data_IF_167625658678
#
_entry.id   IF_167625658678
#
_cell.length_a   1.000
_cell.length_b   1.000
_cell.length_c   1.000
_cell.angle_alpha   90.00
_cell.angle_beta   90.00
_cell.angle_gamma   90.00
#
_symmetry.space_group_name_H-M   'P 1'
#
loop_
_entity.id
_entity.type
_entity.pdbx_description
1 polymer ?
#
# COMPACT_ATOMS: atom_id res chain seq x y z
N UNK A 1 3.83 -27.14 -20.97
CA UNK A 1 4.07 -25.82 -20.99
C UNK A 1 2.49 -25.36 -20.70
N UNK A 2 2.27 -24.31 -20.03
CA UNK A 2 1.10 -23.62 -19.84
C UNK A 2 0.71 -22.86 -20.84
N UNK A 3 -0.92 -23.51 -21.36
CA UNK A 3 -1.18 -22.45 -22.47
C UNK A 3 -1.39 -20.88 -22.06
N UNK A 4 -0.96 -20.18 -22.92
CA UNK A 4 -1.16 -18.68 -23.03
C UNK A 4 -3.15 -18.83 -22.70
N UNK A 5 -3.25 -18.21 -21.43
CA UNK A 5 -4.49 -18.03 -21.44
C UNK A 5 -5.00 -16.88 -22.31
N UNK A 6 -5.99 -17.28 -22.88
CA UNK A 6 -6.58 -16.07 -24.36
C UNK A 6 -6.86 -14.81 -23.77
N UNK A 7 -6.71 -13.64 -24.04
CA UNK A 7 -5.61 -12.06 -23.54
C UNK A 7 -6.55 -11.50 -23.68
N UNK A 8 -7.72 -11.54 -23.90
CA UNK A 8 -9.05 -10.14 -23.92
C UNK A 8 -9.93 -10.37 -22.45
N UNK A 9 -10.21 -11.02 -21.98
CA UNK A 9 -11.05 -11.63 -20.86
C UNK A 9 -10.37 -12.23 -19.32
N UNK A 10 -10.60 -11.13 -18.39
CA UNK A 10 -9.87 -11.06 -17.04
C UNK A 10 -11.12 -12.30 -17.04
N UNK A 11 -10.13 -13.05 -15.71
CA UNK A 11 -10.69 -14.34 -15.11
C UNK A 11 -11.91 -14.30 -14.84
N UNK A 12 -12.49 -15.20 -15.20
CA UNK A 12 -13.62 -15.60 -14.68
C UNK A 12 -14.25 -15.71 -13.45
N UNK A 13 -15.73 -15.84 -12.75
CA UNK A 13 -15.59 -15.78 -11.85
C UNK A 13 -15.34 -17.11 -11.20
N UNK A 14 -15.70 -18.33 -11.95
CA UNK A 14 -15.35 -19.95 -11.78
C UNK A 14 -13.73 -19.92 -11.60
N UNK A 15 -13.69 -19.17 -12.46
CA UNK A 15 -11.82 -19.22 -12.66
C UNK A 15 -11.24 -18.98 -11.02
N UNK A 16 -11.37 -17.31 -11.01
CA UNK A 16 -11.23 -17.21 -9.60
C UNK A 16 -11.22 -17.79 -8.38
N UNK A 17 -12.30 -18.68 -8.04
CA UNK A 17 -13.26 -19.13 -7.02
C UNK A 17 -12.19 -20.50 -7.13
N UNK A 18 -11.51 -21.59 -7.62
CA UNK A 18 -10.67 -22.49 -7.72
C UNK A 18 -9.25 -22.09 -7.21
N UNK A 19 -8.47 -20.57 -7.31
CA UNK A 19 -7.76 -20.51 -6.52
C UNK A 19 -7.40 -20.11 -5.29
N UNK A 20 -6.21 -20.90 -5.01
CA UNK A 20 -6.94 -20.40 -3.17
C UNK A 20 -5.30 -19.62 -3.26
N UNK A 21 -5.42 -18.76 -3.74
CA UNK A 21 -4.15 -17.93 -3.09
C UNK A 21 -3.67 -17.42 -1.67
N UNK A 22 -2.39 -17.48 -1.45
CA UNK A 22 -2.04 -17.36 0.18
C UNK A 22 -0.97 -16.57 -0.05
N UNK A 23 -0.87 -15.12 0.71
CA UNK A 23 -0.14 -13.98 0.89
C UNK A 23 0.49 -14.10 2.43
N UNK A 24 1.46 -14.37 2.37
CA UNK A 24 1.86 -13.88 3.77
C UNK A 24 2.20 -12.65 4.04
N UNK A 25 1.50 -12.65 4.98
CA UNK A 25 1.19 -10.94 5.46
C UNK A 25 2.08 -10.64 7.06
N UNK A 26 2.29 -11.68 7.64
CA UNK A 26 3.75 -11.88 8.98
C UNK A 26 4.23 -12.98 8.62
N UNK A 27 5.56 -13.09 9.30
CA UNK A 27 6.30 -14.17 8.84
C UNK A 27 5.58 -15.67 9.56
N UNK A 28 5.93 -16.69 8.77
CA UNK A 28 4.58 -17.64 9.05
C UNK A 28 2.60 -17.50 9.06
N UNK A 29 2.69 -16.05 8.76
CA UNK A 29 1.05 -16.27 8.66
C UNK A 29 0.69 -16.01 7.07
N UNK A 30 -0.29 -16.72 6.18
CA UNK A 30 -0.40 -16.90 5.25
C UNK A 30 -2.28 -16.83 5.70
N UNK A 31 -2.85 -15.29 4.34
CA UNK A 31 -4.15 -15.37 4.16
C UNK A 31 -4.57 -15.79 3.06
N UNK A 32 -5.62 -16.86 3.06
CA UNK A 32 -6.73 -17.15 1.87
C UNK A 32 -7.25 -15.69 1.43
N UNK A 33 -6.80 -15.91 0.12
CA UNK A 33 -7.41 -14.26 -0.47
C UNK A 33 -8.55 -14.78 -1.74
N UNK A 34 -9.99 -14.17 -0.98
CA UNK A 34 -11.26 -14.60 -2.05
C UNK A 34 -11.13 -13.53 -3.03
N UNK A 35 -10.40 -13.62 -4.29
CA UNK A 35 -10.85 -12.61 -5.40
C UNK A 35 -11.94 -12.13 -4.98
N UNK A 36 -11.39 -10.96 -5.85
CA UNK A 36 -13.22 -9.50 -5.88
C UNK A 36 -13.95 -10.32 -7.39
N UNK A 37 -15.42 -10.24 -6.48
CA UNK A 37 -16.07 -10.52 -7.66
C UNK A 37 -16.24 -9.55 -9.15
N UNK A 38 -16.41 -7.98 -8.46
CA UNK A 38 -16.07 -6.96 -9.40
C UNK A 38 -14.77 -6.04 -9.19
N UNK A 39 -14.01 -5.91 -10.00
CA UNK A 39 -13.20 -5.08 -10.14
C UNK A 39 -14.11 -3.04 -10.02
N UNK A 40 -13.97 -2.70 -9.05
CA UNK A 40 -14.53 -1.40 -9.40
C UNK A 40 -13.49 -0.23 -9.82
N UNK A 41 -12.73 -0.19 -9.78
CA UNK A 41 -11.32 1.08 -9.65
C UNK A 41 -10.89 0.48 -11.08
N UNK A 42 -10.36 1.16 -12.22
CA UNK A 42 -10.06 0.99 -13.35
C UNK A 42 -8.58 0.23 -12.80
N UNK A 43 -8.12 -0.53 -13.52
CA UNK A 43 -7.20 -1.54 -13.84
C UNK A 43 -5.63 -0.57 -13.48
N UNK A 44 -5.42 0.52 -14.54
CA UNK A 44 -4.81 1.85 -14.26
C UNK A 44 -4.49 2.28 -13.15
N UNK A 45 -5.53 2.75 -12.08
CA UNK A 45 -5.27 3.27 -10.97
C UNK A 45 -4.52 2.38 -9.79
N UNK A 46 -4.63 0.97 -10.65
CA UNK A 46 -4.19 -0.13 -9.68
C UNK A 46 -2.55 -0.39 -9.89
N UNK A 47 -2.16 -0.13 -11.53
CA UNK A 47 -0.48 -0.18 -11.53
C UNK A 47 -0.14 0.99 -11.19
N UNK A 48 1.50 0.59 -10.92
CA UNK A 48 2.60 1.57 -10.29
C UNK A 48 2.54 3.03 -11.36
N UNK A 49 2.89 4.22 -10.40
CA UNK A 49 3.13 5.08 -11.42
C UNK A 49 4.29 4.94 -12.25
N UNK A 50 3.68 5.54 -13.71
CA UNK A 50 5.15 5.62 -14.52
C UNK A 50 6.50 6.33 -14.47
N UNK A 51 7.85 5.48 -14.42
CA UNK A 51 9.21 6.56 -13.98
C UNK A 51 9.27 6.35 -12.28
N UNK A 52 10.34 6.72 -11.85
CA UNK A 52 10.48 6.68 -10.47
C UNK A 52 9.24 6.82 -9.31
N UNK A 53 8.90 6.37 -8.39
CA UNK A 53 7.94 6.22 -7.74
C UNK A 53 8.68 5.76 -6.23
N UNK A 54 7.53 5.72 -5.44
CA UNK A 54 7.89 5.60 -3.76
C UNK A 54 6.69 5.08 -3.63
N UNK A 55 6.98 3.58 -2.81
CA UNK A 55 5.52 2.81 -2.50
C UNK A 55 5.91 3.34 -1.15
N UNK A 56 4.79 2.60 -0.40
CA UNK A 56 4.43 2.83 0.61
C UNK A 56 5.09 2.75 1.74
N UNK A 57 5.76 1.39 1.49
CA UNK A 57 6.91 0.54 2.43
C UNK A 57 8.10 1.69 3.19
N UNK A 58 8.36 2.36 1.61
CA UNK A 58 9.69 3.34 1.81
C UNK A 58 9.37 4.46 2.41
N UNK A 59 8.33 5.16 2.03
CA UNK A 59 7.96 6.46 1.86
C UNK A 59 8.04 7.19 3.46
N UNK A 60 7.78 6.56 4.45
CA UNK A 60 8.04 6.78 5.62
C UNK A 60 9.67 6.68 6.30
N UNK A 61 10.42 5.28 5.78
CA UNK A 61 11.63 5.16 6.28
C UNK A 61 12.12 6.13 5.62
N UNK A 62 12.09 6.77 4.04
CA UNK A 62 13.09 7.83 3.38
C UNK A 62 12.51 9.31 4.03
N UNK A 63 11.45 9.84 4.37
CA UNK A 63 10.87 10.95 4.69
C UNK A 63 10.81 11.07 6.00
N UNK A 64 10.29 9.98 6.94
CA UNK A 64 10.43 10.02 8.35
C UNK A 64 8.47 10.23 8.75
N UNK A 65 8.38 9.41 10.13
CA UNK A 65 7.22 8.91 10.02
C UNK A 65 6.00 10.10 10.13
N UNK A 66 6.60 11.28 10.96
CA UNK A 66 5.43 12.77 11.02
C UNK A 66 5.51 13.54 9.53
N UNK A 67 6.54 12.99 8.72
CA UNK A 67 6.76 13.92 7.68
C UNK A 67 5.17 13.94 7.26
N UNK A 68 4.12 13.08 7.22
CA UNK A 68 2.99 12.72 6.54
C UNK A 68 2.03 13.12 7.42
N UNK A 69 2.00 13.33 8.84
CA UNK A 69 0.86 13.75 9.14
C UNK A 69 0.31 15.50 8.74
N UNK A 70 -0.93 15.19 8.39
CA UNK A 70 -1.64 16.11 7.25
C UNK A 70 -2.17 17.22 8.75
N UNK A 71 -3.05 16.06 9.50
CA UNK A 71 -3.68 16.86 10.43
C UNK A 71 -3.08 16.97 11.97
N UNK A 72 -3.00 17.98 12.69
CA UNK A 72 -2.39 17.66 13.93
C UNK A 72 -3.38 18.57 15.11
N UNK A 73 -4.31 17.69 16.00
CA UNK A 73 -5.48 18.62 16.58
C UNK A 73 -6.37 18.49 16.00
N UNK A 74 -6.76 17.58 15.04
CA UNK A 74 -8.01 18.05 14.30
C UNK A 74 -7.91 19.35 13.08
N UNK A 75 -6.84 20.20 13.05
CA UNK A 75 -6.54 20.84 11.83
C UNK A 75 -5.26 20.99 11.27
N UNK A 76 -5.71 20.96 10.36
CA UNK A 76 -4.69 20.87 8.72
C UNK A 76 -3.34 21.58 9.29
N UNK A 77 -2.62 20.67 9.58
CA UNK A 77 -1.31 21.30 9.80
C UNK A 77 -0.06 21.52 8.89
N UNK A 78 -0.61 20.69 7.50
CA UNK A 78 0.84 20.54 6.59
C UNK A 78 -0.01 20.54 5.18
N UNK A 79 1.28 20.93 4.61
CA UNK A 79 0.32 21.19 3.16
C UNK A 79 0.95 19.91 2.65
N UNK A 80 -0.33 18.91 1.66
CA UNK A 80 0.12 17.91 1.31
C UNK A 80 1.19 17.82 -0.54
N UNK A 81 1.30 19.15 -0.47
CA UNK A 81 2.54 19.15 -1.77
C UNK A 81 3.75 18.91 -1.52
N UNK A 82 4.42 20.02 -0.43
CA UNK A 82 5.98 20.02 0.23
C UNK A 82 6.27 19.04 1.62
N UNK A 83 4.80 19.04 1.89
CA UNK A 83 4.73 18.40 3.52
C UNK A 83 5.28 19.40 4.36
N UNK A 84 5.32 20.42 4.83
CA UNK A 84 6.03 21.46 5.17
C UNK A 84 4.74 22.39 5.84
N UNK A 85 5.01 23.06 7.01
CA UNK A 85 3.52 23.99 7.51
C UNK A 85 2.75 24.31 6.33
N UNK A 86 1.28 24.70 6.76
CA UNK A 86 0.29 24.53 5.67
C UNK A 86 0.37 26.20 5.38
N UNK A 87 0.14 26.61 3.99
CA UNK A 87 0.48 27.72 3.16
C UNK A 87 -1.21 28.43 3.29
N UNK A 88 -1.15 29.36 4.15
CA UNK A 88 -2.67 30.05 4.21
C UNK A 88 -3.71 29.00 3.91
N UNK A 89 -5.23 29.31 3.59
CA UNK A 89 -6.18 28.87 4.18
C UNK A 89 -6.61 27.50 3.57
N UNK A 90 -5.30 26.82 2.14
CA UNK A 90 -5.70 25.89 1.77
C UNK A 90 -4.19 25.17 0.80
N UNK A 91 -4.62 24.03 0.36
CA UNK A 91 -3.23 23.42 -0.54
C UNK A 91 -2.77 23.76 -1.78
N UNK A 92 -4.00 24.88 -2.46
CA UNK A 92 -3.92 24.88 -3.91
C UNK A 92 -2.85 26.05 -3.78
N UNK A 93 -2.06 26.86 -2.76
CA UNK A 93 -1.51 28.10 -3.20
C UNK A 93 0.04 27.92 -2.78
N UNK A 94 0.26 26.34 -2.47
CA UNK A 94 1.76 25.44 -2.29
C UNK A 94 2.34 25.99 -3.57
N UNK A 95 3.46 27.02 -3.51
CA UNK A 95 5.06 27.45 -4.56
C UNK A 95 5.75 27.07 -4.35
N UNK A 96 6.18 25.45 -2.79
CA UNK A 96 7.33 24.93 -2.76
C UNK A 96 7.17 23.93 -4.17
N UNK A 97 9.06 23.35 -3.95
CA UNK A 97 8.78 21.99 -4.86
C UNK A 97 8.10 21.06 -3.68
N UNK A 98 7.65 19.96 -4.65
CA UNK A 98 7.40 18.83 -3.90
C UNK A 98 8.51 18.33 -3.31
N UNK A 99 7.98 18.03 -2.08
CA UNK A 99 8.86 16.91 -0.73
C UNK A 99 9.61 15.06 -1.50
N UNK A 100 8.19 14.57 -2.69
CA UNK A 100 8.35 13.56 -3.28
C UNK A 100 9.18 13.57 -4.36
N UNK A 101 8.89 13.83 -5.42
CA UNK A 101 9.68 14.28 -6.64
C UNK A 101 10.54 15.29 -6.76
N UNK A 102 10.30 16.25 -5.69
CA UNK A 102 11.25 17.33 -6.14
C UNK A 102 10.86 18.57 -7.26
N UNK A 103 10.00 18.16 -7.89
CA UNK A 103 9.51 19.18 -9.10
C UNK A 103 8.43 20.15 -8.71
N UNK A 104 7.96 21.43 -9.19
CA UNK A 104 6.68 22.37 -9.16
C UNK A 104 5.78 22.01 -9.76
N UNK A 105 5.78 20.68 -10.67
CA UNK A 105 4.77 20.33 -11.65
C UNK A 105 3.19 20.15 -11.22
N UNK A 106 2.95 19.89 -9.62
CA UNK A 106 1.71 19.60 -9.31
C UNK A 106 1.26 20.13 -7.74
N UNK A 107 0.73 21.52 -8.50
CA UNK A 107 0.65 22.43 -6.87
C UNK A 107 -0.61 21.97 -6.55
N UNK A 108 -1.12 22.24 -5.00
CA UNK A 108 -1.97 21.80 -4.41
C UNK A 108 -2.43 20.36 -4.86
N UNK A 109 -1.63 19.57 -5.29
CA UNK A 109 -2.32 18.26 -5.48
C UNK A 109 -1.67 17.31 -5.26
N UNK A 110 -2.03 15.72 -5.24
CA UNK A 110 -1.00 14.60 -4.15
C UNK A 110 0.03 14.54 -5.56
N UNK A 111 1.05 14.20 -4.92
CA UNK A 111 2.31 13.67 -5.78
C UNK A 111 2.39 12.28 -6.50
N UNK A 112 2.23 12.42 -7.93
CA UNK A 112 1.63 11.18 -8.75
C UNK A 112 2.60 10.33 -8.43
N UNK A 113 3.99 10.38 -7.92
CA UNK A 113 4.81 9.69 -7.76
C UNK A 113 5.03 8.41 -6.23
N UNK A 114 3.72 9.20 -5.95
CA UNK A 114 3.07 8.41 -4.47
C UNK A 114 2.08 7.07 -4.54
N UNK A 115 2.64 5.92 -4.32
CA UNK A 115 1.74 4.95 -4.35
C UNK A 115 1.62 4.03 -3.54
N UNK A 116 0.34 4.24 -2.65
CA UNK A 116 0.03 3.51 -1.41
C UNK A 116 -1.40 3.35 -1.17
N UNK A 117 -1.59 2.64 -0.86
CA UNK A 117 -3.27 2.13 -0.10
C UNK A 117 -3.98 3.07 0.26
N UNK A 118 -5.31 3.27 -0.16
CA UNK A 118 -6.33 4.05 0.23
C UNK A 118 -6.38 4.02 1.67
N UNK A 119 -6.18 3.36 2.46
CA UNK A 119 -6.37 3.37 3.75
C UNK A 119 -4.83 4.15 4.34
N UNK A 120 -4.02 4.23 3.65
CA UNK A 120 -2.49 4.70 4.25
C UNK A 120 -2.92 6.79 3.76
N UNK A 121 -3.54 6.76 3.30
CA UNK A 121 -4.03 8.15 2.78
C UNK A 121 -5.21 8.62 4.32
N UNK A 122 -6.16 7.83 4.40
CA UNK A 122 -7.29 8.03 5.30
C UNK A 122 -6.88 8.29 6.40
N UNK A 123 -5.76 7.21 7.13
CA UNK A 123 -5.11 7.27 8.12
C UNK A 123 -4.59 8.88 8.29
N UNK A 124 -4.18 9.39 7.50
CA UNK A 124 -3.63 10.96 7.34
C UNK A 124 -4.87 11.75 7.26
N UNK A 125 -6.00 11.73 6.79
CA UNK A 125 -6.95 12.87 6.88
C UNK A 125 -7.27 13.22 5.58
N UNK A 126 -6.35 12.70 4.51
CA UNK A 126 -6.29 12.49 2.85
C UNK A 126 -6.99 11.82 2.36
N UNK A 127 -7.85 12.43 1.23
CA UNK A 127 -8.84 11.53 0.04
C UNK A 127 -8.22 11.89 -1.02
N UNK A 128 -7.13 11.20 -1.80
CA UNK A 128 -6.55 11.09 -2.95
C UNK A 128 -7.62 11.76 -4.06
N UNK A 129 -7.01 12.91 -4.99
CA UNK A 129 -7.97 12.62 -6.44
C UNK A 129 -8.13 10.91 -7.05
N UNK A 130 -8.97 11.10 -7.64
CA UNK A 130 -9.22 9.47 -7.72
C UNK A 130 -8.44 9.12 -9.70
N UNK A 131 -7.79 10.18 -10.09
CA UNK A 131 -6.47 10.06 -10.86
C UNK A 131 -5.34 9.73 -10.22
N UNK A 132 -5.03 9.58 -9.09
CA UNK A 132 -3.90 9.11 -8.50
C UNK A 132 -3.95 7.33 -8.56
N UNK A 133 -2.52 7.07 -8.29
CA UNK A 133 -2.18 5.79 -8.55
C UNK A 133 -2.05 5.05 -7.44
N UNK A 134 -2.89 4.23 -6.94
CA UNK A 134 -3.07 3.23 -5.88
C UNK A 134 -2.35 2.19 -5.55
N UNK A 135 -1.70 1.60 -4.37
CA UNK A 135 -1.06 0.80 -4.15
C UNK A 135 -2.39 -0.48 -4.05
N UNK A 136 -2.84 -1.65 -4.69
CA UNK A 136 -3.94 -2.40 -4.35
C UNK A 136 -4.22 -2.84 -2.99
N UNK A 137 -5.45 -2.95 -2.51
CA UNK A 137 -5.19 -4.01 -1.56
C UNK A 137 -5.20 -5.39 -1.55
N UNK A 138 -5.12 -6.60 -0.81
CA UNK A 138 -5.16 -7.47 -0.88
C UNK A 138 -5.42 -8.19 -1.98
N UNK A 139 -6.77 -8.28 -2.00
CA UNK A 139 -8.00 -8.89 -2.53
C UNK A 139 -7.98 -8.15 -4.04
N UNK A 140 -7.81 -6.81 -4.18
CA UNK A 140 -7.02 -6.06 -5.74
C UNK A 140 -5.93 -6.56 -6.24
N UNK A 141 -5.12 -6.72 -5.32
CA UNK A 141 -3.59 -7.40 -5.70
C UNK A 141 -3.77 -9.16 -6.19
N UNK A 142 -4.14 -10.00 -5.69
CA UNK A 142 -4.73 -10.71 -6.13
C UNK A 142 -5.43 -11.33 -7.18
N UNK A 143 -6.47 -10.76 -7.67
CA UNK A 143 -7.49 -10.79 -8.86
C UNK A 143 -5.72 -9.92 -9.46
N UNK A 144 -5.37 -8.84 -10.04
CA UNK A 144 -4.29 -8.50 -10.35
C UNK A 144 -3.40 -9.37 -11.24
N UNK A 145 -2.90 -9.97 -10.25
CA UNK A 145 -1.91 -11.11 -10.32
C UNK A 145 -2.09 -12.33 -11.21
N UNK A 146 -3.60 -12.57 -10.55
CA UNK A 146 -4.44 -13.77 -11.69
C UNK A 146 -4.67 -13.22 -12.90
N UNK A 147 -5.04 -12.50 -13.45
CA UNK A 147 -5.58 -11.83 -14.51
C UNK A 147 -4.17 -11.41 -14.83
N UNK A 148 -2.50 -11.68 -14.49
CA UNK A 148 -1.39 -11.86 -15.57
C UNK A 148 -0.78 -10.52 -15.54
N UNK A 149 -2.04 -9.12 -15.10
CA UNK A 149 -1.55 -7.87 -15.06
C UNK A 149 -0.40 -7.40 -14.01
N UNK A 150 -0.17 -8.25 -12.80
CA UNK A 150 0.96 -7.96 -12.35
C UNK A 150 1.76 -9.32 -11.71
N UNK A 151 2.67 -9.09 -11.47
CA UNK A 151 3.77 -10.45 -11.28
C UNK A 151 3.33 -11.09 -9.53
N UNK A 152 3.62 -12.26 -9.48
CA UNK A 152 2.79 -12.71 -7.66
C UNK A 152 4.45 -12.06 -6.88
N UNK A 153 3.51 -11.38 -5.86
CA UNK A 153 4.78 -11.37 -4.74
C UNK A 153 4.65 -12.60 -3.84
N UNK A 154 5.73 -12.80 -3.01
CA UNK A 154 5.44 -13.47 -1.83
C UNK A 154 5.10 -12.79 -0.48
N UNK A 155 5.73 -12.00 -0.23
CA UNK A 155 5.13 -10.74 0.72
C UNK A 155 4.70 -9.57 0.29
N UNK A 156 3.81 -9.34 1.40
CA UNK A 156 3.16 -7.87 1.62
C UNK A 156 4.17 -6.58 1.16
N UNK A 157 5.19 -6.38 1.70
CA UNK A 157 5.87 -5.55 2.04
C UNK A 157 7.13 -5.41 0.31
N UNK A 158 6.66 -6.20 -0.64
CA UNK A 158 7.46 -6.20 -1.35
C UNK A 158 7.02 -4.84 -2.55
N UNK A 159 7.89 -4.56 -3.47
CA UNK A 159 7.41 -3.78 -4.81
C UNK A 159 6.80 -4.35 -5.41
N UNK A 160 5.54 -4.10 -6.08
CA UNK A 160 4.30 -4.46 -6.51
C UNK A 160 5.16 -4.28 -8.24
N UNK A 161 5.66 -5.45 -9.38
CA UNK A 161 5.88 -5.34 -10.27
C UNK A 161 4.70 -5.60 -11.67
N UNK A 162 4.53 -4.67 -12.31
CA UNK A 162 3.45 -4.82 -13.18
C UNK A 162 3.79 -5.55 -14.79
N UNK A 163 3.06 -6.99 -15.09
CA UNK A 163 3.60 -7.48 -16.40
C UNK A 163 3.28 -6.49 -17.36
N UNK A 164 4.36 -6.26 -17.96
CA UNK A 164 4.23 -5.54 -19.34
C UNK A 164 4.37 -6.52 -20.10
N UNK A 165 4.21 -7.31 -20.62
CA UNK A 165 3.93 -7.87 -21.79
C UNK A 165 2.35 -8.66 -21.64
N UNK A 166 1.83 -7.92 -20.50
CA UNK A 166 -0.12 -8.16 -20.94
C UNK A 166 -0.17 -6.96 -21.71
N UNK A 167 -1.33 -7.16 -22.75
CA UNK A 167 -1.71 -5.78 -23.43
C UNK A 167 -2.05 -4.64 -22.88
N UNK A 168 -3.10 -4.84 -22.19
CA UNK A 168 -3.79 -3.54 -21.21
C UNK A 168 -2.51 -3.00 -20.54
N UNK A 169 -1.33 -3.28 -19.91
CA UNK A 169 -0.41 -2.75 -18.94
C UNK A 169 0.60 -2.14 -20.10
N UNK A 170 0.92 -2.62 -21.28
CA UNK A 170 1.18 -2.18 -22.26
C UNK A 170 0.70 -1.19 -23.10
N UNK A 171 -0.83 -1.22 -23.09
CA UNK A 171 -1.16 0.05 -23.61
C UNK A 171 -1.12 0.92 -22.43
N UNK A 172 -1.11 0.89 -21.78
CA UNK A 172 -1.50 2.03 -19.94
C UNK A 172 0.34 2.47 -20.26
N UNK A 173 1.23 1.84 -20.70
CA UNK A 173 2.64 2.46 -20.81
C UNK A 173 3.25 2.79 -22.19
N UNK A 174 2.08 2.68 -22.66
CA UNK A 174 2.89 2.90 -24.34
C UNK A 174 2.98 4.13 -23.99
N UNK A 175 4.10 4.95 -24.89
CA UNK A 175 5.23 6.54 -25.00
C UNK A 175 5.19 6.57 -23.37
N UNK A 176 5.00 5.91 -22.21
CA UNK A 176 5.60 6.45 -21.13
C UNK A 176 6.72 5.10 -20.60
N UNK A 177 7.43 6.03 -19.56
CA UNK A 177 8.72 5.56 -18.75
C UNK A 177 8.05 4.11 -17.95
N UNK A 178 8.85 3.14 -17.80
CA UNK A 178 8.41 2.06 -17.14
C UNK A 178 9.07 2.32 -15.47
N UNK A 179 7.44 1.90 -15.14
CA UNK A 179 7.46 1.76 -13.32
C UNK A 179 9.02 1.88 -12.77
N UNK A 180 9.68 2.61 -12.02
CA UNK A 180 10.78 2.27 -11.58
C UNK A 180 11.03 2.13 -10.08
N UNK A 181 10.50 1.43 -9.02
CA UNK A 181 10.72 1.01 -7.56
C UNK A 181 11.95 1.93 -6.94
N UNK A 182 11.85 3.07 -6.33
CA UNK A 182 13.10 3.89 -5.67
C UNK A 182 13.08 3.22 -4.02
N UNK A 183 14.12 2.28 -4.22
CA UNK A 183 14.49 2.37 -2.33
C UNK A 183 15.60 3.57 -1.72
N UNK A 184 15.92 4.31 -2.37
CA UNK A 184 16.73 4.79 -2.39
C UNK A 184 16.57 6.25 -2.69
N UNK A 185 17.84 7.21 -3.24
CA UNK A 185 18.02 8.38 -3.17
C UNK A 185 17.66 8.81 -5.02
N UNK A 186 16.84 9.08 -5.34
CA UNK A 186 17.12 9.70 -7.04
C UNK A 186 17.01 10.24 -7.31
N UNK A 187 18.02 10.68 -8.72
CA UNK A 187 18.06 11.46 -9.19
C UNK A 187 16.96 11.74 -10.51
N UNK A 188 16.14 12.98 -10.39
CA UNK A 188 15.12 12.86 -11.55
C UNK A 188 15.66 12.93 -12.85
N UNK A 189 15.11 12.48 -13.77
CA UNK A 189 15.53 13.10 -15.22
C UNK A 189 15.24 14.72 -14.99
N UNK A 190 16.08 15.11 -15.77
CA UNK A 190 16.05 16.74 -15.66
C UNK A 190 14.70 17.25 -16.64
N UNK A 191 13.67 17.78 -15.68
CA UNK A 191 12.48 18.35 -16.50
C UNK A 191 12.61 19.05 -17.57
N UNK A 192 11.93 18.55 -18.89
CA UNK A 192 12.36 18.97 -20.49
C UNK A 192 11.53 20.43 -20.31
N UNK A 193 10.87 20.65 -19.20
CA UNK A 193 10.57 22.27 -19.07
C UNK A 193 11.57 22.54 -18.56
N UNK A 194 12.52 22.37 -17.66
CA UNK A 194 13.41 22.99 -16.92
C UNK A 194 14.48 22.99 -17.96
N UNK A 195 14.63 22.07 -18.11
CA UNK A 195 15.72 22.10 -19.60
C UNK A 195 15.38 23.70 -20.51
N UNK A 196 14.01 23.60 -21.01
CA UNK A 196 13.89 24.38 -22.14
C UNK A 196 13.77 25.86 -21.29
N UNK A 197 13.51 26.34 -20.17
CA UNK A 197 13.66 27.43 -19.09
C UNK A 197 15.36 27.80 -19.39
N UNK A 198 15.79 26.75 -18.69
CA UNK A 198 17.75 27.05 -18.85
C UNK A 198 17.89 27.08 -20.00
N UNK A 199 17.62 26.14 -21.07
CA UNK A 199 17.80 26.84 -22.68
C UNK A 199 17.94 28.38 -23.15
N UNK A 200 16.45 28.66 -22.92
CA UNK A 200 16.33 29.67 -23.49
C UNK A 200 16.57 31.12 -22.41
N UNK A 201 17.44 30.65 -21.42
CA UNK A 201 18.27 31.80 -20.46
C UNK A 201 19.80 31.15 -20.64
N UNK A 202 20.11 30.07 -21.24
CA UNK A 202 21.23 30.14 -21.64
C UNK A 202 21.69 30.66 -23.44
N UNK A 203 20.07 30.86 -23.99
CA UNK A 203 20.40 31.53 -25.18
C UNK A 203 20.87 32.62 -25.16
N UNK A 204 20.96 33.29 -24.21
CA UNK A 204 21.42 35.15 -24.20
C UNK A 204 22.99 34.73 -23.77
N UNK A 205 23.59 33.81 -23.30
CA UNK A 205 25.16 34.21 -23.05
C UNK A 205 25.41 32.27 -23.21
N UNK A 206 26.01 32.67 -24.73
CA UNK A 206 27.40 31.68 -25.71
C UNK A 206 26.96 30.44 -26.06
N UNK A 207 27.49 30.89 -27.62
CA UNK A 207 27.43 29.99 -28.74
C UNK A 207 28.67 29.04 -28.62
N UNK A 208 28.64 28.07 -27.94
CA UNK A 208 29.58 26.92 -28.19
C UNK A 208 29.22 25.58 -28.75
N UNK A 209 29.86 24.55 -29.63
CA UNK A 209 29.50 23.39 -30.08
C UNK A 209 28.95 22.38 -29.32
N UNK A 210 28.24 21.10 -29.58
CA UNK A 210 27.68 19.70 -28.17
C UNK A 210 28.78 18.95 -29.04
N UNK A 211 29.38 18.36 -28.47
CA UNK A 211 30.19 17.23 -28.12
C UNK A 211 29.11 15.72 -27.65
N UNK A 212 29.49 15.04 -28.04
CA UNK A 212 28.19 13.61 -27.41
C UNK A 212 29.04 13.02 -26.19
N UNK A 213 28.06 12.08 -25.41
CA UNK A 213 27.95 11.34 -24.40
C UNK A 213 27.04 9.85 -24.36
N UNK A 214 27.30 8.63 -25.14
CA UNK A 214 27.39 7.74 -24.87
C UNK A 214 25.97 7.39 -23.51
N UNK A 215 25.62 6.38 -23.97
CA UNK A 215 24.09 5.89 -22.89
C UNK A 215 24.84 4.55 -22.40
N UNK A 216 25.08 4.12 -20.76
CA UNK A 216 25.39 2.92 -20.57
C UNK A 216 24.35 2.27 -19.86
N UNK A 217 24.07 1.17 -20.39
CA UNK A 217 23.14 -0.15 -20.19
C UNK A 217 23.83 -0.48 -18.80
N UNK A 218 22.30 -0.04 -17.86
CA UNK A 218 23.02 -0.43 -16.12
C UNK A 218 22.30 -1.77 -15.64
N UNK A 219 22.84 -2.49 -15.29
CA UNK A 219 22.50 -3.70 -14.64
C UNK A 219 22.20 -3.52 -13.42
N UNK A 220 21.22 -4.28 -13.73
CA UNK A 220 19.67 -4.73 -11.89
C UNK A 220 20.54 -4.97 -10.15
N UNK A 221 20.09 -4.41 -9.63
CA UNK A 221 21.26 -4.58 -8.39
C UNK A 221 20.41 -5.32 -7.62
N UNK A 222 21.01 -6.79 -7.08
CA UNK A 222 20.41 -7.94 -6.35
C UNK A 222 19.55 -7.23 -4.88
N UNK A 223 18.09 -6.96 -4.70
CA UNK A 223 17.98 -6.15 -3.64
C UNK A 223 18.47 -7.29 -2.22
N UNK A 224 18.77 -6.82 -1.11
CA UNK A 224 19.24 -7.63 0.22
C UNK A 224 17.83 -8.05 0.92
N UNK A 225 17.54 -8.95 1.15
CA UNK A 225 16.57 -9.98 2.39
C UNK A 225 16.82 -8.96 3.47
N UNK A 226 16.48 -8.35 4.00
CA UNK A 226 16.51 -7.60 5.31
C UNK A 226 15.54 -7.86 5.92
N UNK A 227 15.43 -8.78 6.99
CA UNK A 227 14.28 -9.13 8.22
C UNK A 227 15.20 -8.79 9.29
N UNK A 228 14.95 -8.39 10.27
CA UNK A 228 13.53 -7.63 10.55
C UNK A 228 13.53 -6.79 11.98
N UNK A 229 12.51 -6.79 12.75
CA UNK A 229 11.91 -6.24 14.19
C UNK A 229 11.05 -4.85 14.09
N UNK A 230 10.09 -4.94 15.10
CA UNK A 230 9.45 -3.89 15.58
C UNK A 230 7.64 -2.87 14.87
N UNK A 231 7.05 -3.98 15.15
CA UNK A 231 6.08 -3.53 16.20
C UNK A 231 4.50 -3.68 16.36
N UNK A 232 4.02 -4.65 16.59
CA UNK A 232 2.79 -5.43 17.10
C UNK A 232 1.72 -3.99 17.52
N UNK A 233 0.55 -3.81 17.03
CA UNK A 233 -0.76 -3.43 17.55
C UNK A 233 -1.99 -3.32 16.80
N UNK A 234 -2.55 -3.81 17.16
CA UNK A 234 -4.57 -4.20 16.78
C UNK A 234 -4.97 -3.70 15.87
N UNK A 235 -5.45 -4.38 15.07
CA UNK A 235 -6.92 -3.99 14.67
C UNK A 235 -7.98 -5.42 15.31
N UNK A 236 -9.29 -4.25 15.84
CA UNK A 236 -10.46 -5.00 15.74
C UNK A 236 -11.34 -4.07 15.09
N UNK A 237 -11.99 -4.77 14.38
CA UNK A 237 -13.07 -4.18 13.12
C UNK A 237 -14.18 -4.07 13.80
N UNK A 238 -15.00 -3.08 13.84
CA UNK A 238 -16.44 -2.91 14.42
C UNK A 238 -17.49 -2.78 12.87
N UNK A 239 -18.16 -3.95 12.66
CA UNK A 239 -18.82 -3.79 11.20
C UNK A 239 -19.73 -2.74 12.48
N UNK A 240 -20.33 -1.37 11.13
CA UNK A 240 -21.71 -0.98 11.77
C UNK A 240 -22.26 -0.99 10.34
N UNK A 241 -23.68 -1.70 11.06
CA UNK A 241 -24.68 -1.98 9.79
C UNK A 241 -25.08 -0.52 10.04
N UNK A 242 -25.48 0.12 8.99
CA UNK A 242 -26.34 1.40 8.94
C UNK A 242 -27.81 0.97 8.08
N UNK A 243 -28.60 1.53 8.87
CA UNK A 243 -30.32 1.27 8.55
C UNK A 243 -30.16 2.53 7.21
N UNK A 244 -30.83 1.97 6.19
CA UNK A 244 -31.14 3.31 5.17
C UNK A 244 -32.24 3.98 5.88
N UNK A 245 -31.71 5.24 5.54
CA UNK A 245 -33.33 6.43 5.85
C UNK A 245 -33.45 7.21 4.47
N UNK A 246 -34.89 6.83 4.20
CA UNK A 246 -35.13 7.62 3.08
C UNK A 246 -36.26 8.78 4.25
N UNK A 247 -36.25 9.64 4.05
CA UNK A 247 -36.99 11.08 4.80
C UNK A 247 -36.77 12.51 3.75
N UNK A 248 -37.23 12.72 3.13
CA UNK A 248 -38.47 13.13 3.22
C UNK A 248 -38.67 14.66 4.17
N UNK A 249 -38.54 15.59 3.95
CA UNK A 249 -38.46 16.60 4.39
C UNK A 249 -39.51 17.14 5.50
N UNK A 250 -39.64 17.50 6.79
CA UNK A 250 -40.29 18.45 7.30
C UNK A 250 -40.10 19.81 7.85
N UNK A 251 -40.96 20.27 8.09
CA UNK A 251 -40.75 21.70 8.53
C UNK A 251 -40.37 21.78 10.25
N UNK A 252 -40.05 22.96 10.84
CA UNK A 252 -39.22 22.83 12.01
C UNK A 252 -40.36 22.93 12.85
N UNK A 253 -40.66 22.27 14.32
CA UNK A 253 -41.49 22.49 15.53
C UNK A 253 -41.07 21.61 16.16
N UNK A 254 -41.02 22.72 17.67
CA UNK A 254 -41.02 21.74 18.88
C UNK A 254 -39.28 21.48 19.30
N UNK A 255 -38.51 22.44 20.40
CA UNK A 255 -37.70 22.16 21.22
C UNK A 255 -37.84 20.75 22.07
N UNK A 256 -36.80 19.62 21.78
CA UNK A 256 -36.25 18.44 21.83
C UNK A 256 -35.37 18.78 23.08
N UNK A 257 -36.47 18.59 24.30
CA UNK A 257 -35.47 19.26 25.84
C UNK A 257 -34.54 17.60 25.89
N UNK A 258 -33.58 18.22 25.92
CA UNK A 258 -32.23 17.42 26.36
C UNK A 258 -32.34 16.40 27.06
N UNK A 259 -31.41 15.12 26.74
CA UNK A 259 -31.41 14.09 27.70
C UNK A 259 -30.89 14.38 29.20
N UNK A 260 -32.10 13.66 29.90
CA UNK A 260 -31.52 14.19 31.63
C UNK A 260 -30.13 13.84 32.09
N UNK A 261 -29.81 13.82 32.93
CA UNK A 261 -28.89 13.67 34.21
C UNK A 261 -28.70 12.17 34.46
N UNK A 262 -30.14 11.89 34.77
CA UNK A 262 -30.21 10.15 34.80
C UNK A 262 -30.05 9.42 34.13
N UNK A 263 -30.47 9.72 32.68
CA UNK A 263 -30.61 9.02 31.46
C UNK A 263 -29.07 9.08 31.15
N UNK A 264 -27.97 10.38 31.33
CA UNK A 264 -26.56 9.75 30.89
C UNK A 264 -25.98 9.16 31.83
N UNK A 265 -26.11 9.13 33.14
CA UNK A 265 -26.03 8.15 34.15
C UNK A 265 -26.16 6.79 33.68
N UNK A 266 -27.08 6.56 33.36
CA UNK A 266 -27.50 4.99 33.60
C UNK A 266 -26.88 4.33 32.14
N UNK A 267 -26.40 5.41 30.89
CA UNK A 267 -25.87 4.99 29.83
C UNK A 267 -24.06 4.86 29.93
N UNK A 268 -23.88 5.79 31.06
CA UNK A 268 -22.36 5.54 31.74
C UNK A 268 -22.12 3.91 32.61
N UNK A 269 -23.48 3.76 33.28
CA UNK A 269 -23.43 2.43 33.96
C UNK A 269 -23.29 1.27 33.02
N UNK A 270 -24.20 1.29 31.91
CA UNK A 270 -24.17 -0.14 30.70
C UNK A 270 -22.87 0.06 30.20
N UNK A 271 -22.37 1.31 29.70
CA UNK A 271 -20.80 1.44 28.86
C UNK A 271 -19.78 0.25 29.88
N UNK A 272 -19.69 1.11 31.48
CA UNK A 272 -19.01 0.50 32.47
C UNK A 272 -19.16 -1.24 32.28
N UNK A 273 -19.81 -1.73 32.61
CA UNK A 273 -20.71 -3.24 32.31
C UNK A 273 -20.24 -3.77 31.61
N UNK A 274 -20.23 -3.39 30.31
CA UNK A 274 -19.19 -3.43 28.89
C UNK A 274 -18.10 -3.64 29.00
N UNK A 275 -17.72 -2.49 28.92
CA UNK A 275 -15.74 -2.54 29.43
C UNK A 275 -15.72 -3.59 30.10
N UNK A 276 -16.25 -4.02 31.26
CA UNK A 276 -16.10 -4.71 32.56
C UNK A 276 -16.22 -6.12 31.63
N UNK A 277 -17.10 -6.56 31.00
CA UNK A 277 -17.21 -8.05 30.33
C UNK A 277 -16.19 -7.91 28.89
N UNK A 278 -15.49 -7.09 28.27
CA UNK A 278 -14.66 -7.09 27.07
C UNK A 278 -12.96 -7.41 28.36
N UNK A 279 -12.96 -7.18 29.11
CA UNK A 279 -12.04 -6.88 29.50
C UNK A 279 -11.36 -8.40 30.39
N UNK A 280 -13.14 -9.19 31.06
CA UNK A 280 -12.89 -10.51 31.22
C UNK A 280 -12.76 -11.41 29.75
N UNK A 281 -13.18 -11.05 28.74
CA UNK A 281 -13.19 -11.66 27.35
C UNK A 281 -11.30 -11.75 26.89
N UNK A 282 -10.85 -10.54 27.05
CA UNK A 282 -9.52 -10.06 26.54
C UNK A 282 -8.66 -11.41 27.39
N UNK A 283 -8.99 -11.11 29.21
CA UNK A 283 -8.08 -12.41 29.82
C UNK A 283 -8.22 -13.10 29.62
N UNK A 284 -9.37 -14.27 29.55
CA UNK A 284 -9.69 -15.35 28.78
C UNK A 284 -8.82 -15.47 27.55
N UNK A 285 -8.85 -15.13 27.22
CA UNK A 285 -8.34 -14.83 25.41
C UNK A 285 -6.53 -14.87 25.07
N UNK A 286 -5.97 -14.30 26.15
CA UNK A 286 -4.57 -14.31 26.53
C UNK A 286 -4.62 -15.48 27.15
N UNK A 287 -5.38 -16.35 28.19
CA UNK A 287 -4.64 -17.45 29.02
C UNK A 287 -4.80 -18.40 27.78
N UNK A 288 -6.08 -18.49 26.90
CA UNK A 288 -6.12 -19.53 25.94
C UNK A 288 -4.58 -19.38 24.47
N UNK A 289 -4.08 -17.88 24.69
CA UNK A 289 -2.83 -17.82 23.74
C UNK A 289 -1.69 -18.52 24.46
N UNK A 290 -1.63 -18.24 25.78
CA UNK A 290 -0.83 -18.73 26.65
C UNK A 290 -0.43 -20.68 26.94
N UNK A 291 -2.00 -20.97 26.48
CA UNK A 291 -1.68 -22.93 26.79
C UNK A 291 -1.66 -23.45 25.00
N UNK A 292 -1.99 -22.26 24.00
CA UNK A 292 -1.76 -22.38 22.88
C UNK A 292 -0.28 -22.20 22.58
N UNK A 293 0.66 -21.26 23.04
CA UNK A 293 2.01 -21.24 22.83
C UNK A 293 3.02 -22.09 23.44
N UNK A 294 2.62 -22.51 24.96
CA UNK A 294 3.07 -23.94 25.48
C UNK A 294 2.53 -25.78 24.20
N UNK A 295 1.35 -25.62 23.39
CA UNK A 295 1.09 -26.45 22.88
C UNK A 295 2.21 -26.42 21.52
N UNK A 296 2.44 -25.66 21.05
CA UNK A 296 3.16 -25.03 19.59
C UNK A 296 4.95 -25.87 20.08
N UNK A 297 5.49 -24.97 21.37
CA UNK A 297 6.23 -25.35 22.18
C UNK A 297 7.08 -26.64 22.23
N UNK A 298 5.96 -27.65 22.55
CA UNK A 298 6.28 -28.93 22.79
C UNK A 298 6.15 -29.62 21.11
N UNK A 299 5.38 -29.49 20.70
CA UNK A 299 5.37 -30.47 19.08
C UNK A 299 6.91 -29.12 18.44
N UNK A 300 7.05 -28.35 18.76
CA UNK A 300 8.91 -27.83 18.29
C UNK A 300 9.38 -28.59 18.95
N UNK A 301 9.57 -29.33 20.33
CA UNK A 301 10.40 -30.39 21.05
C UNK A 301 10.82 -31.29 20.29
N UNK A 302 9.54 -32.21 19.71
CA UNK A 302 9.08 -33.49 19.42
C UNK A 302 9.18 -33.11 17.94
N UNK A 303 9.48 -32.49 17.29
CA UNK A 303 10.00 -32.21 15.87
C UNK A 303 11.75 -32.65 16.04
N UNK A 304 12.66 -31.84 16.98
CA UNK A 304 13.94 -31.69 16.98
C UNK A 304 14.10 -33.48 17.47
N UNK A 305 13.43 -33.46 18.56
CA UNK A 305 13.85 -35.44 18.91
C UNK A 305 13.37 -36.43 17.50
N UNK A 306 12.62 -35.71 16.68
CA UNK A 306 12.81 -36.61 15.43
C UNK A 306 13.66 -36.28 14.30
N UNK A 307 13.99 -35.41 14.50
CA UNK A 307 15.62 -34.58 13.70
C UNK A 307 16.59 -35.29 14.16
N UNK A 308 16.66 -35.32 15.17
CA UNK A 308 18.35 -36.06 16.07
C UNK A 308 17.72 -37.92 15.57
N UNK A 309 17.15 -38.88 15.77
CA UNK A 309 16.84 -39.85 15.40
C UNK A 309 16.56 -40.51 14.36
N UNK A 310 16.36 -39.35 12.81
CA UNK A 310 16.46 -39.88 11.56
C UNK A 310 17.86 -40.05 11.01
N UNK A 311 18.84 -39.44 11.84
CA UNK A 311 20.25 -39.40 10.98
C UNK A 311 19.92 -38.70 9.98
N UNK A 312 21.09 -38.25 9.50
CA UNK A 312 21.23 -37.40 8.99
C UNK A 312 21.06 -37.93 7.28
N UNK A 313 19.82 -38.01 6.14
CA UNK A 313 20.01 -38.43 4.96
C UNK A 313 21.17 -38.51 4.29
N UNK A 314 22.14 -39.47 3.88
CA UNK A 314 23.65 -39.59 3.70
C UNK A 314 23.12 -39.06 2.12
N UNK A 315 23.47 -37.77 1.57
CA UNK A 315 23.11 -37.27 0.42
C UNK A 315 23.73 -38.23 -0.56
N UNK A 316 22.75 -39.16 -1.16
CA UNK A 316 23.28 -40.05 -2.40
C UNK A 316 23.75 -39.19 -3.78
N UNK A 317 25.07 -39.03 -3.99
CA UNK A 317 25.23 -38.49 -5.05
C UNK A 317 24.93 -39.69 -6.24
N UNK A 318 23.91 -39.36 -6.67
CA UNK A 318 23.37 -39.57 -8.51
C UNK A 318 24.79 -39.19 -9.33
N UNK A 319 25.91 -40.14 -9.46
CA UNK A 319 26.53 -40.47 -10.69
C UNK A 319 26.19 -40.28 -12.08
N UNK A 320 25.86 -39.38 -12.71
CA UNK A 320 25.13 -39.94 -14.22
C UNK A 320 26.51 -40.28 -15.14
N UNK A 321 26.64 -41.63 -15.56
CA UNK A 321 27.50 -41.96 -16.72
C UNK A 321 26.92 -42.17 -17.63
N UNK A 322 28.02 -41.18 -18.50
CA UNK A 322 27.93 -40.56 -20.16
C UNK A 322 27.79 -41.88 -21.21
#
# INVERSE_FOLDING_TARGET
>A
MANPVCVDELPTRGELEIYRMRIEVAPNVFHSVVPLLKFLTPIENCLPPSGPYFDEFVLEKKFGKQTFEVYKDGELATCIVCWGPKHGEGHKGCREKCRVCETQRHPGRTCPQIYVRMGWWKTRGHTPSPRVHLRPNVRALAYLVKAGCLFSISKVIQPIRANMNHPLVKEFYQGKPQPQYTPGPITWPPSMIDTKRQELQKGQTNSGAPQGGISTPYRASTVPDMIGTLVKHSIHGDTHHSPTNDRQVPEPTTSASGPTIAELSAKVEEQAGKIGRLMKELDNAREALVEKSAALAEKDARIAELEDTAGKPGRKRVRFEN
#
